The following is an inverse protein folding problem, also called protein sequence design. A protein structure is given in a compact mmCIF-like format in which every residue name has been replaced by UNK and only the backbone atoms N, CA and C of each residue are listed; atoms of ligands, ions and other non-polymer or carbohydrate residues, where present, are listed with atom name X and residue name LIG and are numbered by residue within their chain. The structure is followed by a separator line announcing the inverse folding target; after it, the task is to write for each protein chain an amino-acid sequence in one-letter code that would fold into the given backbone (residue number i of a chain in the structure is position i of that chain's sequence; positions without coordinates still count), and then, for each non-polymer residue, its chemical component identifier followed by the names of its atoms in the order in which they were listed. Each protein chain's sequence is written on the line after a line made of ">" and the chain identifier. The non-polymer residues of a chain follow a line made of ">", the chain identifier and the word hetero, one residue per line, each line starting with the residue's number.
data_IF_306463512493
#
_entry.id   IF_306463512493
#
_cell.length_a   1.000
_cell.length_b   1.000
_cell.length_c   1.000
_cell.angle_alpha   90.00
_cell.angle_beta   90.00
_cell.angle_gamma   90.00
#
_symmetry.space_group_name_H-M   'P 1'
#
loop_
_entity.id
_entity.type
_entity.pdbx_description
1 polymer ?
#
# COMPACT_ATOMS: atom_id res chain seq x y z
N UNK A 1 19.18 -18.44 15.37
CA UNK A 1 19.08 -17.36 14.02
C UNK A 1 17.49 -17.26 14.00
N UNK A 2 17.26 -15.41 13.85
CA UNK A 2 15.81 -15.06 13.47
C UNK A 2 15.90 -15.23 12.25
N UNK A 3 14.10 -15.77 11.98
CA UNK A 3 13.56 -16.15 10.63
C UNK A 3 13.38 -14.70 10.05
N UNK A 4 14.21 -14.41 8.80
CA UNK A 4 14.00 -13.86 7.93
C UNK A 4 12.26 -13.83 7.29
N UNK A 5 11.57 -12.44 8.59
CA UNK A 5 10.07 -12.13 8.18
C UNK A 5 10.10 -11.42 6.70
N UNK A 6 8.97 -12.37 6.00
CA UNK A 6 8.76 -12.39 4.68
C UNK A 6 7.19 -11.84 4.01
N UNK A 7 6.74 -11.16 3.47
CA UNK A 7 5.88 -10.17 3.13
C UNK A 7 5.37 -10.50 1.93
N UNK A 8 3.90 -11.37 1.62
CA UNK A 8 3.59 -11.33 0.52
C UNK A 8 2.54 -10.40 0.25
N UNK A 9 2.99 -9.62 -1.10
CA UNK A 9 1.91 -8.52 -1.20
C UNK A 9 1.33 -8.57 -3.02
N UNK A 10 0.33 -9.23 -3.13
CA UNK A 10 -0.42 -9.38 -4.13
C UNK A 10 0.19 -11.13 -4.28
N UNK A 11 1.21 -10.68 -5.76
CA UNK A 11 2.35 -11.90 -6.15
C UNK A 11 3.33 -11.85 -5.62
N UNK A 12 4.19 -11.06 -5.51
CA UNK A 12 5.63 -10.70 -5.13
C UNK A 12 5.52 -10.76 -3.50
N UNK A 13 6.35 -11.47 -3.45
CA UNK A 13 7.35 -11.88 -1.41
C UNK A 13 8.48 -10.81 -1.90
N UNK A 14 8.13 -9.98 -0.30
CA UNK A 14 8.89 -9.04 -0.14
C UNK A 14 9.89 -9.52 1.07
N UNK A 15 11.31 -9.23 1.37
CA UNK A 15 11.40 -9.01 2.84
C UNK A 15 11.35 -7.79 3.03
N UNK A 16 11.67 -7.65 4.59
CA UNK A 16 11.13 -6.30 5.39
C UNK A 16 11.97 -4.79 4.95
N UNK A 17 13.31 -5.15 4.47
CA UNK A 17 14.55 -4.20 3.58
C UNK A 17 14.13 -3.91 2.58
N UNK A 18 13.30 -4.55 2.12
CA UNK A 18 13.12 -4.02 0.34
C UNK A 18 11.50 -3.51 0.02
N UNK A 19 10.95 -4.11 1.37
CA UNK A 19 9.78 -2.97 1.24
C UNK A 19 10.01 -2.24 1.85
N UNK A 20 10.86 -1.20 2.94
CA UNK A 20 11.30 -0.03 3.74
C UNK A 20 11.97 0.62 1.94
N UNK A 21 12.99 0.00 1.38
CA UNK A 21 13.05 0.92 0.06
C UNK A 21 12.77 1.19 -0.69
N UNK A 22 11.13 0.37 -1.15
CA UNK A 22 9.97 0.61 -1.65
C UNK A 22 9.49 1.68 -1.51
N UNK A 23 9.32 1.65 0.20
CA UNK A 23 8.57 2.73 0.79
C UNK A 23 9.41 4.15 0.61
N UNK A 24 10.44 4.52 0.52
CA UNK A 24 11.19 5.42 0.70
C UNK A 24 11.20 6.23 -1.25
N UNK A 25 11.22 5.34 -1.77
CA UNK A 25 10.80 5.74 -3.29
C UNK A 25 9.42 5.61 -3.20
N UNK A 26 8.57 5.51 -3.10
CA UNK A 26 7.36 6.00 -2.98
C UNK A 26 6.86 7.45 -2.14
N UNK A 27 7.44 7.54 -0.82
CA UNK A 27 7.83 8.53 -0.29
C UNK A 27 8.03 10.51 -1.04
N UNK A 28 9.00 10.02 -2.64
CA UNK A 28 9.96 10.55 -2.95
C UNK A 28 8.51 10.87 -4.20
N UNK A 29 8.34 9.85 -4.65
CA UNK A 29 6.87 9.81 -5.67
C UNK A 29 5.73 11.01 -5.26
N UNK A 30 5.38 10.72 -4.04
CA UNK A 30 4.17 11.53 -3.32
C UNK A 30 4.42 13.01 -3.03
N UNK A 31 5.88 13.26 -2.90
CA UNK A 31 6.22 14.87 -2.60
C UNK A 31 6.16 15.25 -4.01
N UNK A 32 6.02 15.07 -4.43
CA UNK A 32 5.97 15.68 -6.34
C UNK A 32 4.29 15.61 -6.44
N UNK A 33 3.36 14.73 -6.01
CA UNK A 33 1.85 15.16 -6.29
C UNK A 33 1.38 16.41 -6.11
N UNK A 34 0.23 16.70 -6.56
CA UNK A 34 -0.08 18.16 -6.73
C UNK A 34 -0.98 18.21 -5.45
N UNK A 35 -1.86 19.03 -5.15
CA UNK A 35 -2.81 18.80 -3.55
C UNK A 35 -4.09 18.43 -4.09
N UNK A 36 -4.43 18.55 -5.73
CA UNK A 36 -5.48 17.59 -6.27
C UNK A 36 -5.34 16.35 -6.38
N UNK A 37 -3.99 15.90 -6.62
CA UNK A 37 -3.86 14.50 -6.80
C UNK A 37 -3.79 13.69 -5.64
N UNK A 38 -3.27 14.33 -4.86
CA UNK A 38 -3.35 13.75 -2.96
C UNK A 38 -4.82 13.52 -2.72
N UNK A 39 -5.67 14.81 -2.78
CA UNK A 39 -6.80 14.46 -2.64
C UNK A 39 -7.77 13.17 -3.26
N UNK A 40 -7.76 13.03 -4.62
CA UNK A 40 -8.04 11.71 -5.28
C UNK A 40 -7.87 10.59 -4.87
N UNK A 41 -6.21 10.43 -4.88
CA UNK A 41 -5.73 9.15 -3.85
C UNK A 41 -6.56 8.96 -2.48
N UNK A 42 -6.80 10.00 -1.92
CA UNK A 42 -7.34 9.52 -0.44
C UNK A 42 -9.12 9.38 -0.62
N UNK A 43 -9.74 10.19 -1.85
CA UNK A 43 -11.16 9.97 -1.52
C UNK A 43 -11.09 8.34 -2.25
N UNK A 44 -10.12 7.82 -3.11
CA UNK A 44 -10.14 6.69 -3.54
C UNK A 44 -10.00 5.01 -2.82
N UNK A 45 -8.79 5.94 -1.61
CA UNK A 45 -8.71 4.66 -0.49
C UNK A 45 -10.11 4.88 0.21
N UNK A 46 -10.79 5.92 0.47
CA UNK A 46 -12.26 6.20 1.18
C UNK A 46 -13.06 4.99 0.18
N UNK A 47 -13.41 5.02 -0.84
CA UNK A 47 -14.13 4.48 -1.54
C UNK A 47 -14.07 2.49 -1.68
N UNK A 48 -13.00 2.57 -1.79
CA UNK A 48 -11.94 1.15 -1.21
C UNK A 48 -12.54 0.89 0.18
N UNK A 49 -12.28 1.41 0.75
CA UNK A 49 -12.96 1.09 2.42
C UNK A 49 -14.30 1.05 2.26
N UNK A 50 -14.70 2.05 2.08
CA UNK A 50 -16.03 1.47 1.84
C UNK A 50 -17.32 0.28 1.57
N UNK A 51 -16.44 -0.35 0.54
CA UNK A 51 -16.36 -1.29 -0.48
C UNK A 51 -15.68 -2.57 0.42
N UNK A 52 -15.43 -2.68 1.44
CA UNK A 52 -14.80 -3.43 1.88
C UNK A 52 -14.99 -4.50 2.58
N UNK A 53 -16.64 -4.21 2.73
CA UNK A 53 -17.62 -4.94 3.65
C UNK A 53 -17.37 -5.34 5.11
N UNK A 54 -18.41 -6.14 5.93
CA UNK A 54 -18.05 -5.86 7.31
C UNK A 54 -16.75 -7.07 7.68
N UNK A 55 -15.92 -7.34 6.81
CA UNK A 55 -14.48 -7.98 7.50
C UNK A 55 -13.66 -7.61 7.30
N UNK A 56 -13.33 -6.76 8.50
CA UNK A 56 -12.15 -5.63 8.64
C UNK A 56 -10.16 -6.30 8.54
N UNK A 57 -10.20 -7.61 7.92
CA UNK A 57 -9.41 -7.68 8.43
C UNK A 57 -9.04 -8.12 6.45
N UNK A 58 -9.28 -7.71 5.25
CA UNK A 58 -8.67 -8.37 4.21
C UNK A 58 -9.11 -6.79 3.14
N UNK A 59 -7.88 -6.69 2.65
CA UNK A 59 -7.68 -5.93 1.25
C UNK A 59 -7.65 -6.44 0.11
N UNK A 60 -8.62 -6.61 -0.53
CA UNK A 60 -8.89 -7.32 -1.88
C UNK A 60 -8.36 -6.34 -2.94
N UNK A 61 -7.14 -6.12 -3.49
CA UNK A 61 -7.14 -5.30 -4.60
C UNK A 61 -7.30 -5.32 -6.18
N UNK A 62 -8.40 -5.17 -6.91
CA UNK A 62 -8.52 -6.08 -8.46
C UNK A 62 -7.76 -5.09 -9.52
N UNK A 63 -7.14 -4.95 -9.79
CA UNK A 63 -6.16 -4.66 -10.64
C UNK A 63 -6.88 -4.79 -12.01
#
# INVERSE_FOLDING_TARGET
>A
MEKEQKILIGNEIFTREELHQREQEFRKKRVNLSFEEKINILIDLQKLVRNWGERKDIIVWKT
#
